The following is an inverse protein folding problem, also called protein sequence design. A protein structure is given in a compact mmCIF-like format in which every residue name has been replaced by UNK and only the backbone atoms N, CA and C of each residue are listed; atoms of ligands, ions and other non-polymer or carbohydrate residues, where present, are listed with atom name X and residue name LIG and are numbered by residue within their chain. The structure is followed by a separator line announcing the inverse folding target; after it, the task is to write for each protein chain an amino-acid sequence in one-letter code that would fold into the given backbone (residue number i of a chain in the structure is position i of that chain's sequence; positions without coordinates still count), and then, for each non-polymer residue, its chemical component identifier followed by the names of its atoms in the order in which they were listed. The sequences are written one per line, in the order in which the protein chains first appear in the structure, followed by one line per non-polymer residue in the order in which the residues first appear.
data_IF_674684439817
#
_entry.id   IF_674684439817
#
_cell.length_a   1.000
_cell.length_b   1.000
_cell.length_c   1.000
_cell.angle_alpha   90.00
_cell.angle_beta   90.00
_cell.angle_gamma   90.00
#
_symmetry.space_group_name_H-M   'P 1'
#
loop_
_entity.id
_entity.type
_entity.pdbx_description
1 polymer ?
#
# COMPACT_ATOMS: atom_id res chain seq x y z
N UNK A 1 -18.38 -1.14 -9.41
CA UNK A 1 -17.06 -0.85 -9.31
C UNK A 1 -16.13 -2.10 -8.59
N UNK A 2 -15.57 -2.76 -9.52
CA UNK A 2 -15.02 -3.49 -9.59
C UNK A 2 -13.68 -3.64 -8.33
N UNK A 3 -13.43 -2.14 -8.15
CA UNK A 3 -12.12 -2.26 -7.23
C UNK A 3 -12.77 -2.61 -5.52
N UNK A 4 -14.04 -2.62 -5.21
CA UNK A 4 -14.19 -3.33 -4.13
C UNK A 4 -14.30 -4.95 -3.70
N UNK A 5 -13.89 -5.68 -5.05
CA UNK A 5 -13.68 -7.29 -5.05
C UNK A 5 -12.74 -7.85 -5.66
N UNK A 6 -11.75 -6.99 -5.61
CA UNK A 6 -10.32 -7.09 -6.46
C UNK A 6 -9.37 -6.72 -5.43
N UNK A 7 -8.50 -7.83 -5.04
CA UNK A 7 -7.05 -7.64 -4.31
C UNK A 7 -6.01 -7.00 -5.07
N UNK A 8 -5.90 -7.04 -6.51
CA UNK A 8 -4.92 -6.40 -7.29
C UNK A 8 -5.66 -6.27 -8.11
N UNK A 9 -4.49 -5.06 -9.02
CA UNK A 9 -4.96 -4.21 -10.34
C UNK A 9 -3.54 -4.45 -10.99
N UNK A 10 -3.73 -4.20 -12.56
CA UNK A 10 -3.07 -4.41 -13.47
C UNK A 10 -3.41 -3.76 -14.28
N UNK A 11 -2.82 -2.40 -14.84
CA UNK A 11 -3.92 -1.40 -16.16
C UNK A 11 -2.90 -1.73 -16.60
N UNK A 12 -3.30 -1.77 -18.50
CA UNK A 12 -2.96 -1.69 -19.83
C UNK A 12 -3.42 -0.49 -20.37
N UNK A 13 -2.35 -0.20 -21.55
CA UNK A 13 -2.42 0.84 -21.83
C UNK A 13 -4.05 0.99 -22.48
N UNK A 14 -4.43 2.28 -22.38
CA UNK A 14 -5.75 2.09 -23.09
C UNK A 14 -6.12 3.93 -23.07
N UNK A 15 -7.73 4.10 -23.28
CA UNK A 15 -7.98 5.65 -23.68
C UNK A 15 -8.63 6.44 -22.61
N UNK A 16 -9.50 7.10 -22.33
CA UNK A 16 -10.29 7.89 -21.28
C UNK A 16 -10.94 7.12 -19.88
N UNK A 17 -11.41 5.44 -20.54
CA UNK A 17 -12.00 5.03 -19.60
C UNK A 17 -10.71 4.22 -18.94
N UNK A 18 -9.69 3.89 -19.37
CA UNK A 18 -9.05 3.38 -18.58
C UNK A 18 -7.88 4.57 -17.81
N UNK A 19 -7.92 5.60 -17.77
CA UNK A 19 -7.49 6.73 -17.38
C UNK A 19 -8.92 6.94 -15.72
N UNK A 20 -9.48 7.36 -15.99
CA UNK A 20 -10.74 7.59 -15.75
C UNK A 20 -10.69 6.32 -14.37
N UNK A 21 -10.65 4.77 -14.52
CA UNK A 21 -10.57 4.02 -13.56
C UNK A 21 -9.63 4.13 -12.83
N UNK A 22 -8.17 4.05 -13.39
CA UNK A 22 -6.84 4.45 -13.01
C UNK A 22 -6.85 5.51 -11.95
N UNK A 23 -7.31 6.66 -12.11
CA UNK A 23 -7.50 7.95 -11.44
C UNK A 23 -8.31 7.95 -9.88
N UNK A 24 -9.80 7.12 -10.12
CA UNK A 24 -10.63 6.89 -8.92
C UNK A 24 -9.90 5.66 -8.29
N UNK A 25 -9.27 4.73 -8.89
CA UNK A 25 -8.19 4.12 -7.80
C UNK A 25 -7.50 4.26 -7.09
N UNK A 26 -6.50 5.43 -7.64
CA UNK A 26 -5.03 5.73 -6.99
C UNK A 26 -5.70 6.64 -6.47
N UNK A 27 -6.82 7.15 -6.24
CA UNK A 27 -7.23 8.29 -5.44
C UNK A 27 -8.11 7.64 -4.46
N UNK A 28 -8.66 6.83 -4.70
CA UNK A 28 -9.54 5.76 -3.37
C UNK A 28 -8.10 5.01 -2.26
N UNK A 29 -6.86 4.98 -3.01
CA UNK A 29 -6.07 4.10 -2.74
C UNK A 29 -5.78 5.60 -1.56
N UNK A 30 -5.03 6.76 -2.17
CA UNK A 30 -4.59 7.67 -1.01
C UNK A 30 -5.06 8.23 -0.58
N UNK A 31 -6.53 7.99 -0.46
CA UNK A 31 -7.37 8.95 0.32
C UNK A 31 -7.83 7.91 1.39
N UNK A 32 -7.37 6.48 1.31
CA UNK A 32 -8.20 5.32 2.29
C UNK A 32 -9.44 4.85 2.25
N UNK A 33 -10.11 5.59 1.11
CA UNK A 33 -11.28 4.83 1.03
C UNK A 33 -11.75 3.47 0.40
N UNK A 34 -10.21 3.19 -0.41
CA UNK A 34 -10.16 1.64 -0.59
C UNK A 34 -9.06 1.10 0.52
N UNK A 35 -8.57 -0.11 0.41
CA UNK A 35 -7.41 -1.01 1.65
C UNK A 35 -6.10 -0.36 0.55
N UNK A 36 -5.08 -0.92 1.10
CA UNK A 36 -4.08 -1.09 0.22
C UNK A 36 -3.87 -2.32 -0.71
N UNK A 37 -3.90 -2.29 -1.78
CA UNK A 37 -3.18 -3.05 -2.67
C UNK A 37 -2.08 -2.86 -3.82
N UNK A 38 -1.85 -4.34 -4.41
CA UNK A 38 -0.73 -3.86 -5.59
C UNK A 38 -1.79 -3.38 -6.64
N UNK A 39 -0.94 -2.78 -7.77
CA UNK A 39 -0.95 -1.67 -8.57
C UNK A 39 -0.22 -1.84 -9.04
N UNK A 40 -0.47 -2.38 -10.76
CA UNK A 40 0.53 -2.32 -11.84
C UNK A 40 0.51 -2.05 -12.96
N UNK A 41 1.19 -0.89 -13.44
CA UNK A 41 0.93 0.04 -14.60
C UNK A 41 1.90 -1.41 -15.71
N UNK A 42 1.22 -1.60 -16.30
CA UNK A 42 2.11 -3.12 -16.91
C UNK A 42 1.62 -2.33 -19.04
N UNK A 43 3.27 -1.54 -19.39
CA UNK A 43 2.82 -1.93 -20.95
C UNK A 43 3.90 -2.53 -21.56
N UNK A 44 3.32 -3.14 -23.20
CA UNK A 44 4.04 -3.80 -23.93
C UNK A 44 5.32 -3.53 -23.71
N UNK A 45 6.16 -4.83 -23.91
CA UNK A 45 7.77 -4.69 -23.67
C UNK A 45 8.44 -3.64 -25.09
N UNK A 46 9.15 -2.86 -24.41
CA UNK A 46 9.60 -1.21 -25.05
C UNK A 46 8.25 -0.23 -24.89
N UNK A 47 7.27 -0.17 -24.83
CA UNK A 47 6.08 0.56 -24.45
C UNK A 47 6.38 1.96 -23.51
N UNK A 48 5.86 3.12 -23.80
CA UNK A 48 6.41 4.14 -22.95
C UNK A 48 5.01 5.04 -22.58
N UNK A 49 3.54 4.48 -22.88
CA UNK A 49 2.66 5.05 -22.11
C UNK A 49 2.51 5.45 -20.78
N UNK A 50 2.91 4.18 -19.73
CA UNK A 50 2.74 4.42 -18.54
C UNK A 50 3.88 5.13 -18.43
N UNK A 51 5.17 5.03 -18.85
CA UNK A 51 6.02 5.75 -18.69
C UNK A 51 6.14 7.15 -18.83
N UNK A 52 5.32 7.57 -20.12
CA UNK A 52 4.79 9.07 -20.00
C UNK A 52 3.68 9.56 -19.24
N UNK A 53 3.05 9.07 -18.54
CA UNK A 53 1.86 8.92 -17.75
C UNK A 53 3.22 9.29 -16.77
N UNK A 54 3.78 8.99 -15.97
CA UNK A 54 4.59 9.24 -15.21
C UNK A 54 5.42 9.88 -15.02
N UNK A 55 6.22 10.14 -15.90
CA UNK A 55 6.45 11.54 -16.36
C UNK A 55 5.27 13.08 -16.00
N UNK A 56 4.30 13.03 -16.72
CA UNK A 56 3.28 13.71 -16.02
C UNK A 56 2.53 14.17 -14.36
N UNK A 57 2.69 13.05 -14.29
CA UNK A 57 2.07 12.68 -13.04
C UNK A 57 3.51 13.56 -12.19
N UNK A 58 4.62 13.09 -12.22
CA UNK A 58 5.50 13.96 -11.92
C UNK A 58 6.04 15.37 -11.88
N UNK A 59 5.86 15.83 -12.82
CA UNK A 59 6.03 17.36 -13.80
C UNK A 59 4.35 17.67 -13.20
N UNK A 60 3.64 17.36 -13.28
CA UNK A 60 2.36 18.28 -13.61
C UNK A 60 1.24 17.92 -12.15
N UNK A 61 1.56 16.90 -11.31
CA UNK A 61 1.09 16.68 -10.12
C UNK A 61 1.79 17.05 -8.64
N UNK A 62 3.41 16.02 -8.69
CA UNK A 62 4.29 16.08 -7.48
C UNK A 62 5.09 17.75 -7.57
N UNK A 63 5.32 18.42 -8.94
CA UNK A 63 5.99 19.37 -8.29
C UNK A 63 5.30 20.39 -8.20
N UNK A 64 3.84 20.83 -8.29
CA UNK A 64 3.00 21.50 -7.79
C UNK A 64 2.54 21.06 -6.55
N UNK A 65 3.25 20.36 -5.71
CA UNK A 65 2.29 19.66 -4.71
C UNK A 65 0.90 19.65 -4.23
N UNK A 66 0.49 18.69 -5.59
CA UNK A 66 -0.54 18.53 -5.68
C UNK A 66 -1.14 17.07 -4.94
N UNK A 67 0.13 16.26 -5.07
CA UNK A 67 0.38 14.72 -4.50
C UNK A 67 1.38 14.88 -3.98
N UNK A 68 2.23 13.66 -2.41
CA UNK A 68 3.27 13.79 -2.12
C UNK A 68 3.76 12.91 -2.71
N UNK A 69 5.24 13.29 -2.42
CA UNK A 69 6.43 12.30 -3.22
C UNK A 69 6.16 10.66 -3.20
N UNK A 70 5.39 10.51 -1.81
CA UNK A 70 5.17 8.82 -1.78
C UNK A 70 4.32 8.35 -2.21
N UNK A 71 3.34 8.85 -2.81
CA UNK A 71 2.20 8.36 -3.38
C UNK A 71 2.55 7.69 -4.91
N UNK A 72 3.93 8.42 -5.41
CA UNK A 72 4.45 7.47 -6.66
C UNK A 72 4.65 5.94 -6.12
N UNK A 73 4.87 5.97 -5.21
CA UNK A 73 5.30 4.36 -4.67
C UNK A 73 3.36 3.84 -4.67
N UNK A 74 2.26 4.25 -4.45
CA UNK A 74 1.54 3.45 -5.23
C UNK A 74 1.42 2.77 -6.09
N UNK A 75 1.83 2.71 -7.07
CA UNK A 75 2.21 2.00 -8.68
C UNK A 75 3.91 1.33 -8.62
N UNK A 76 3.73 -0.05 -9.59
CA UNK A 76 4.66 -0.34 -9.90
C UNK A 76 4.83 -0.16 -11.32
N UNK A 77 5.43 0.85 -12.11
CA UNK A 77 5.49 1.04 -13.74
C UNK A 77 6.49 0.00 -14.37
N UNK A 78 5.88 -1.13 -15.07
CA UNK A 78 7.00 -2.24 -15.82
C UNK A 78 5.99 -2.47 -16.65
N UNK A 79 7.67 -2.97 -17.70
CA UNK A 79 6.55 -3.67 -19.45
C UNK A 79 6.99 -5.36 -19.29
N UNK A 80 7.67 -5.89 -17.91
CA UNK A 80 7.64 -6.95 -17.76
C UNK A 80 6.92 -7.90 -17.05
N UNK A 81 6.52 -9.29 -17.67
CA UNK A 81 5.19 -9.55 -17.31
C UNK A 81 5.54 -10.46 -15.65
N UNK A 82 7.00 -10.61 -15.89
CA UNK A 82 8.05 -11.71 -14.64
C UNK A 82 7.55 -10.68 -13.42
N UNK A 83 7.75 -8.92 -13.40
CA UNK A 83 8.02 -8.28 -12.75
C UNK A 83 6.26 -7.95 -12.48
N UNK A 84 5.20 -7.77 -12.83
CA UNK A 84 3.82 -7.21 -12.70
C UNK A 84 3.36 -8.56 -11.45
N UNK A 85 3.86 -9.66 -12.36
CA UNK A 85 3.10 -11.03 -11.28
C UNK A 85 3.85 -10.80 -10.18
N UNK A 86 5.32 -10.79 -9.59
CA UNK A 86 6.31 -10.56 -8.76
C UNK A 86 5.47 -9.70 -7.21
N UNK A 87 4.86 -8.46 -8.07
CA UNK A 87 4.54 -7.54 -7.81
C UNK A 87 3.11 -8.13 -6.70
N UNK A 88 2.37 -8.45 -7.64
CA UNK A 88 0.73 -8.96 -7.08
C UNK A 88 1.12 -10.17 -5.95
N UNK A 89 2.48 -11.15 -6.14
CA UNK A 89 2.76 -12.23 -5.20
C UNK A 89 3.23 -11.88 -4.14
N UNK A 90 3.75 -10.63 -3.94
CA UNK A 90 4.82 -9.85 -3.58
C UNK A 90 4.04 -9.33 -2.01
N UNK A 91 3.01 -8.76 -2.63
CA UNK A 91 2.39 -7.45 -1.61
C UNK A 91 1.69 -8.42 -0.65
N UNK A 92 1.20 -9.71 -0.69
CA UNK A 92 0.39 -10.04 -0.09
C UNK A 92 1.41 -11.34 1.16
N UNK A 93 2.92 -11.67 0.60
CA UNK A 93 3.89 -12.43 1.10
C UNK A 93 3.89 -12.41 3.03
N UNK A 94 3.88 -10.85 3.51
CA UNK A 94 3.77 -10.68 4.69
C UNK A 94 2.29 -10.11 5.32
N UNK A 95 1.85 -9.21 4.70
CA UNK A 95 1.03 -8.14 5.02
C UNK A 95 -0.16 -9.56 4.15
N UNK A 96 -1.46 -9.30 5.92
CA UNK A 96 -2.70 -9.94 5.07
C UNK A 96 -3.81 -9.27 4.97
N UNK A 97 -3.95 -8.22 6.47
CA UNK A 97 -5.02 -7.08 5.99
C UNK A 97 -5.12 -6.19 6.86
N UNK A 98 -5.43 -4.84 6.85
CA UNK A 98 -5.79 -4.06 7.93
C UNK A 98 -6.79 -3.62 8.41
N UNK A 99 -7.37 -3.21 9.39
CA UNK A 99 -8.49 -2.34 10.49
C UNK A 99 -8.12 -1.41 11.44
N UNK A 100 -9.11 -0.47 10.88
CA UNK A 100 -8.67 0.67 12.61
C UNK A 100 -9.36 0.25 13.53
N UNK A 101 -8.86 0.01 14.70
CA UNK A 101 -9.62 -0.17 16.35
C UNK A 101 -9.25 1.31 16.95
N UNK A 102 -9.97 2.17 17.18
CA UNK A 102 -10.12 3.44 17.85
C UNK A 102 -9.51 4.18 16.23
N UNK A 103 -8.73 4.88 17.52
CA UNK A 103 -7.48 5.34 16.29
C UNK A 103 -6.16 4.90 15.97
N UNK A 104 -6.31 3.74 16.53
CA UNK A 104 -5.00 2.67 16.20
C UNK A 104 -5.43 2.14 14.67
N UNK A 105 -4.12 2.22 13.87
CA UNK A 105 -4.29 1.41 12.38
C UNK A 105 -3.93 -0.21 12.88
N UNK A 106 -4.57 -1.00 13.16
CA UNK A 106 -3.90 -2.50 12.94
C UNK A 106 -3.53 -3.07 11.79
N UNK A 107 -2.94 -3.31 11.56
CA UNK A 107 -2.38 -4.43 10.26
C UNK A 107 -1.54 -5.71 10.80
N UNK A 108 -2.36 -6.94 10.03
CA UNK A 108 -2.42 -8.31 10.47
C UNK A 108 -1.26 -9.00 9.48
N UNK A 109 -0.24 -9.79 10.02
CA UNK A 109 0.35 -10.04 9.10
C UNK A 109 0.71 -11.47 9.00
N UNK A 110 1.16 -12.16 8.23
CA UNK A 110 1.66 -13.78 8.25
C UNK A 110 3.01 -14.15 8.73
N UNK A 111 3.63 -13.33 9.58
CA UNK A 111 4.78 -13.75 10.17
C UNK A 111 4.67 -12.78 11.33
N UNK A 112 5.84 -13.17 12.00
CA UNK A 112 6.20 -11.92 13.35
C UNK A 112 7.80 -11.15 12.60
N UNK A 113 7.86 -9.96 13.38
CA UNK A 113 8.83 -9.35 13.08
C UNK A 113 9.49 -9.11 14.34
N UNK A 114 10.67 -9.48 14.17
CA UNK A 114 11.88 -9.16 15.19
C UNK A 114 11.81 -7.82 15.50
N UNK A 115 13.04 -8.01 16.40
CA UNK A 115 13.20 -6.69 17.14
C UNK A 115 13.93 -6.09 16.19
N UNK A 116 14.66 -6.07 15.65
CA UNK A 116 15.51 -5.51 14.65
C UNK A 116 15.00 -5.00 13.70
N UNK A 117 13.97 -5.68 13.03
CA UNK A 117 13.14 -5.22 11.90
C UNK A 117 11.70 -3.86 12.46
N UNK A 118 11.50 -4.04 13.44
CA UNK A 118 10.57 -3.46 14.16
C UNK A 118 11.05 -1.79 14.84
N UNK A 119 12.46 -1.92 14.96
CA UNK A 119 13.47 -0.46 15.01
C UNK A 119 13.61 -0.43 13.95
N UNK A 120 13.99 -0.88 12.33
CA UNK A 120 14.12 -0.52 11.62
C UNK A 120 12.64 0.09 10.88
N UNK A 121 11.61 -0.21 10.73
CA UNK A 121 10.26 0.13 10.79
C UNK A 121 10.34 1.50 11.01
N UNK A 122 10.49 1.57 12.55
CA UNK A 122 9.64 2.83 13.23
C UNK A 122 10.55 3.98 12.99
N UNK A 123 12.23 3.64 12.54
CA UNK A 123 13.04 4.57 12.32
C UNK A 123 12.53 4.86 11.00
N UNK A 124 11.93 4.53 9.91
CA UNK A 124 12.13 4.40 8.24
C UNK A 124 10.27 5.48 8.25
N UNK A 125 9.30 4.52 9.04
CA UNK A 125 7.80 4.99 8.83
C UNK A 125 7.36 5.85 10.05
N UNK A 126 8.26 6.49 11.10
CA UNK A 126 7.88 7.25 11.79
C UNK A 126 6.62 8.54 11.80
N UNK A 127 7.17 9.11 10.14
CA UNK A 127 6.34 9.88 9.63
C UNK A 127 4.80 9.65 9.68
N UNK A 128 4.55 8.46 9.27
CA UNK A 128 2.88 8.13 9.29
C UNK A 128 2.39 7.90 10.79
N UNK A 129 3.26 8.20 11.97
CA UNK A 129 3.02 7.71 12.71
C UNK A 129 2.67 9.06 13.75
N UNK A 130 1.16 9.44 14.01
CA UNK A 130 0.48 10.29 14.46
C UNK A 130 1.23 11.42 15.83
N UNK A 131 1.62 9.80 16.84
CA UNK A 131 2.08 9.84 18.08
C UNK A 131 2.74 8.33 18.59
N UNK A 132 3.55 8.00 18.94
CA UNK A 132 4.38 7.07 19.58
C UNK A 132 5.19 6.21 18.56
N UNK A 133 4.97 5.12 18.75
CA UNK A 133 6.04 3.69 17.53
C UNK A 133 4.76 3.19 16.89
N UNK A 134 5.40 2.63 16.32
CA UNK A 134 4.85 1.40 15.74
C UNK A 134 5.16 -0.06 17.08
N UNK A 135 4.18 -0.96 16.90
CA UNK A 135 4.20 -2.08 18.36
C UNK A 135 3.99 -2.74 17.25
N UNK A 136 4.39 -4.36 18.27
CA UNK A 136 3.72 -5.36 18.23
C UNK A 136 2.70 -5.52 19.29
N UNK A 137 1.33 -6.10 18.71
CA UNK A 137 0.11 -5.94 19.74
C UNK A 137 -0.23 -7.47 19.87
N UNK A 138 -0.95 -8.05 20.91
CA UNK A 138 -2.08 -9.27 20.37
C UNK A 138 -3.02 -8.98 20.13
N UNK A 139 -4.26 -9.74 19.83
CA UNK A 139 -4.87 -9.49 19.51
C UNK A 139 -6.09 -8.53 20.05
N UNK A 140 -6.76 -7.50 19.62
CA UNK A 140 -7.30 -6.34 20.54
C UNK A 140 -8.72 -6.92 20.87
N UNK A 141 -9.47 -6.46 21.96
CA UNK A 141 -10.86 -7.00 22.39
C UNK A 141 -11.84 -6.86 21.10
N UNK A 142 -11.69 -5.89 20.38
CA UNK A 142 -12.41 -5.71 19.40
C UNK A 142 -12.29 -6.93 18.51
N UNK A 143 -11.22 -7.29 18.03
CA UNK A 143 -10.69 -8.12 17.22
C UNK A 143 -11.24 -9.36 17.56
N UNK A 144 -10.81 -9.79 19.05
CA UNK A 144 -11.18 -11.24 19.34
C UNK A 144 -13.00 -11.54 20.16
N UNK A 145 -13.68 -9.86 19.92
CA UNK A 145 -14.62 -10.22 19.72
C UNK A 145 -15.71 -10.76 18.44
N UNK A 146 -14.88 -10.06 17.69
CA UNK A 146 -15.59 -10.06 15.88
C UNK A 146 -15.22 -11.54 15.35
N UNK A 147 -14.18 -11.90 15.91
CA UNK A 147 -13.62 -13.66 15.83
C UNK A 147 -12.60 -13.54 14.42
N UNK A 148 -12.33 -12.01 14.25
CA UNK A 148 -11.55 -11.66 12.83
C UNK A 148 -10.00 -11.92 13.48
N UNK A 149 -9.54 -13.01 12.68
CA UNK A 149 -7.61 -13.55 12.83
C UNK A 149 -7.06 -13.51 13.80
N UNK A 150 -7.26 -13.65 15.13
CA UNK A 150 -6.91 -13.58 16.04
C UNK A 150 -5.92 -14.35 16.56
N UNK A 151 -5.54 -15.31 15.53
CA UNK A 151 -4.18 -15.91 15.47
C UNK A 151 -3.07 -15.37 14.61
N UNK A 152 -3.05 -14.54 13.76
CA UNK A 152 -2.25 -13.56 13.17
C UNK A 152 -1.28 -12.31 14.15
N UNK A 153 -0.10 -12.30 13.47
CA UNK A 153 0.55 -11.54 14.05
C UNK A 153 0.64 -10.32 13.63
N UNK A 154 0.68 -9.08 14.69
CA UNK A 154 -0.34 -8.29 14.03
C UNK A 154 0.73 -7.02 14.70
N UNK A 155 0.65 -5.66 14.12
CA UNK A 155 1.45 -4.07 14.37
C UNK A 155 0.04 -3.20 14.30
N UNK A 156 0.21 -2.47 15.51
CA UNK A 156 -0.24 -1.44 15.60
C UNK A 156 0.38 -0.09 15.41
N UNK A 157 0.03 0.88 15.29
CA UNK A 157 0.15 2.64 15.48
C UNK A 157 -0.76 3.59 15.35
N UNK A 158 -0.65 4.60 16.17
CA UNK A 158 -1.15 5.45 15.46
C UNK A 158 -1.22 6.53 14.81
N UNK A 159 -2.43 5.97 13.47
CA UNK A 159 -1.79 6.59 12.16
C UNK A 159 -2.83 7.95 11.91
N UNK A 160 -1.63 8.82 11.24
CA UNK A 160 -2.15 10.35 11.27
C UNK A 160 -3.79 10.62 10.40
N UNK A 161 -4.03 9.15 9.53
CA UNK A 161 -5.64 9.33 8.54
C UNK A 161 -4.75 9.53 7.24
N UNK A 162 -4.05 9.97 6.79
CA UNK A 162 -3.43 10.91 5.27
C UNK A 162 -2.34 9.59 4.63
N UNK A 163 -1.00 9.58 5.30
CA UNK A 163 -0.48 9.37 4.83
C UNK A 163 -0.14 7.74 4.18
N UNK A 164 -1.12 7.12 3.59
CA UNK A 164 -1.30 6.03 2.95
C UNK A 164 -0.77 5.51 2.10
N UNK A 165 0.02 6.72 1.22
CA UNK A 165 1.47 5.96 0.48
C UNK A 165 2.36 5.34 1.64
N UNK A 166 2.68 6.01 2.63
CA UNK A 166 3.25 5.61 3.52
C UNK A 166 2.80 3.99 4.42
N UNK A 167 1.87 3.74 4.43
CA UNK A 167 1.29 2.58 4.45
C UNK A 167 1.99 1.88 3.55
N UNK A 168 1.98 1.94 2.12
CA UNK A 168 2.05 1.33 1.30
C UNK A 168 3.36 0.97 1.27
N UNK A 169 4.59 1.63 1.50
CA UNK A 169 5.44 1.45 1.51
C UNK A 169 5.67 0.79 2.78
N UNK A 170 5.61 0.63 4.03
CA UNK A 170 5.73 -0.17 5.10
C UNK A 170 5.10 -1.55 4.60
N UNK A 171 4.17 -1.87 3.86
CA UNK A 171 3.55 -3.33 3.46
C UNK A 171 5.01 -3.45 2.79
N UNK A 172 5.52 -2.90 1.74
CA UNK A 172 6.91 -3.59 1.05
C UNK A 172 7.80 -3.82 1.88
N UNK A 173 8.44 -2.48 2.49
CA UNK A 173 9.08 -2.94 3.87
C UNK A 173 9.16 -4.30 4.63
N UNK A 174 7.83 -4.55 4.74
CA UNK A 174 7.88 -5.52 5.11
C UNK A 174 7.94 -6.96 4.55
N UNK A 175 7.88 -6.87 3.42
CA UNK A 175 8.25 -7.90 1.98
C UNK A 175 9.64 -8.02 2.09
N UNK A 176 10.46 -6.91 2.57
CA UNK A 176 12.08 -7.40 2.38
C UNK A 176 12.56 -8.13 3.84
N UNK A 177 11.77 -8.15 4.57
CA UNK A 177 12.29 -8.29 6.05
C UNK A 177 12.25 -10.27 6.20
N UNK A 178 13.30 -11.08 6.87
CA UNK A 178 13.53 -12.03 6.62
C UNK A 178 13.24 -12.90 7.70
#
# INVERSE_FOLDING_TARGET
MFMKESHAFVLLPGGFGTMDESFELLTLIQTGKSVPAPVVLLDPPGGTYWTRWKEFVEIELLEPGLISADDLALVKVTDSIEEAVEEVCRFYRTYHSIRFVGSRLVLRLRREVDDGELAELNGRFAHIVERGTIERIPATEAEVRDDDHVDLPRLAFRFDRRSWAGVRMLIDALNEGH
#
